data_IF_348528444785
#
_entry.id   IF_348528444785
#
_cell.length_a   1.000
_cell.length_b   1.000
_cell.length_c   1.000
_cell.angle_alpha   90.00
_cell.angle_beta   90.00
_cell.angle_gamma   90.00
#
_symmetry.space_group_name_H-M   'P 1'
#
loop_
_entity.id
_entity.type
_entity.pdbx_description
1 polymer ?
#
# COMPACT_ATOMS: atom_id res chain seq x y z
N UNK A 1 30.51 -0.89 -1.75
CA UNK A 1 29.84 -0.34 -0.59
C UNK A 1 31.28 -0.04 0.52
N UNK A 2 31.47 -1.53 0.99
CA UNK A 2 32.40 -1.42 2.15
C UNK A 2 34.31 -1.13 1.58
N UNK A 3 34.29 -1.53 0.43
CA UNK A 3 35.94 -0.74 -0.40
C UNK A 3 35.58 0.52 -0.41
N UNK A 4 34.59 1.02 -0.05
CA UNK A 4 34.31 3.09 -0.45
C UNK A 4 35.09 3.40 0.95
N UNK A 5 33.82 2.85 1.65
CA UNK A 5 34.26 3.28 3.23
C UNK A 5 35.31 3.38 3.95
N UNK A 6 35.90 2.43 3.82
CA UNK A 6 37.30 1.61 3.87
C UNK A 6 38.40 1.99 3.40
N UNK A 7 38.17 3.17 2.61
CA UNK A 7 39.34 3.93 1.53
C UNK A 7 39.63 4.90 2.25
N UNK A 8 41.05 5.62 2.98
CA UNK A 8 41.61 6.44 4.02
C UNK A 8 40.75 7.64 2.82
N UNK A 9 41.08 7.95 1.87
CA UNK A 9 41.19 8.62 1.21
C UNK A 9 38.91 9.37 1.25
N UNK A 10 38.40 8.43 1.48
CA UNK A 10 36.82 9.03 1.82
C UNK A 10 36.73 9.59 3.54
N UNK A 11 37.92 9.47 4.07
CA UNK A 11 37.44 9.63 5.69
C UNK A 11 36.98 10.99 6.08
N UNK A 12 37.58 12.08 5.25
CA UNK A 12 37.11 13.47 5.69
C UNK A 12 35.44 13.59 4.89
N UNK A 13 35.11 12.88 4.03
CA UNK A 13 34.42 13.00 3.65
C UNK A 13 32.64 12.32 4.48
N UNK A 14 33.04 11.20 4.87
CA UNK A 14 32.61 10.64 6.15
C UNK A 14 32.54 11.14 7.49
N UNK A 15 33.42 12.11 8.05
CA UNK A 15 33.58 12.66 9.36
C UNK A 15 32.63 14.25 8.95
N UNK A 16 32.65 14.70 7.75
CA UNK A 16 32.53 15.84 7.28
C UNK A 16 30.58 15.92 7.48
N UNK A 17 30.23 14.93 6.66
CA UNK A 17 28.52 14.11 7.27
C UNK A 17 28.54 14.21 8.58
N UNK A 18 28.74 13.49 9.06
CA UNK A 18 29.11 13.13 10.77
C UNK A 18 28.56 14.31 11.32
N UNK A 19 29.25 15.02 10.71
CA UNK A 19 29.53 16.54 11.77
C UNK A 19 28.22 17.85 11.57
N UNK A 20 28.12 17.53 10.03
CA UNK A 20 26.66 18.15 9.16
C UNK A 20 25.33 17.82 10.48
N UNK A 21 25.38 16.34 9.96
CA UNK A 21 24.42 15.68 11.05
C UNK A 21 24.06 16.06 12.25
N UNK A 22 25.31 16.75 13.19
CA UNK A 22 24.90 16.82 14.54
C UNK A 22 24.84 18.21 14.98
N UNK A 23 24.58 19.22 13.89
CA UNK A 23 24.30 20.43 14.33
C UNK A 23 23.31 20.76 14.96
N UNK A 24 21.97 20.19 14.54
CA UNK A 24 20.82 20.14 15.23
C UNK A 24 20.27 19.59 16.55
N UNK A 25 21.48 18.67 16.70
CA UNK A 25 21.07 18.01 18.25
C UNK A 25 22.29 18.33 19.01
N UNK A 26 22.43 17.99 20.37
CA UNK A 26 22.74 17.90 21.65
C UNK A 26 24.90 17.68 21.29
N UNK A 27 24.47 16.60 20.08
CA UNK A 27 26.31 16.65 20.01
C UNK A 27 27.02 17.85 18.86
N UNK A 28 25.70 19.03 18.89
CA UNK A 28 26.93 19.87 18.55
C UNK A 28 27.82 20.39 19.17
N UNK A 29 28.92 21.30 18.12
CA UNK A 29 30.00 21.44 18.48
C UNK A 29 31.00 20.96 18.99
N UNK A 30 32.13 21.88 19.73
CA UNK A 30 33.30 21.18 19.99
C UNK A 30 33.45 20.35 21.59
N UNK A 31 32.27 20.34 22.28
CA UNK A 31 32.20 19.55 23.24
C UNK A 31 33.41 17.99 23.45
N UNK A 32 34.17 17.79 24.41
CA UNK A 32 34.54 16.45 24.64
C UNK A 32 33.57 15.29 24.22
N UNK A 33 32.30 15.58 24.77
CA UNK A 33 31.08 14.66 25.02
C UNK A 33 30.20 14.24 23.48
N UNK A 34 30.51 15.56 22.54
CA UNK A 34 30.57 15.53 21.19
C UNK A 34 31.52 14.84 20.10
N UNK A 35 32.56 15.44 20.56
CA UNK A 35 33.75 14.60 19.39
C UNK A 35 33.61 13.01 19.50
N UNK A 36 34.15 13.15 21.29
CA UNK A 36 33.61 11.53 21.44
C UNK A 36 32.97 10.84 20.78
N UNK A 37 31.27 11.60 20.70
CA UNK A 37 30.58 10.68 20.32
C UNK A 37 30.50 10.69 18.42
N UNK A 38 31.10 11.44 18.07
CA UNK A 38 30.85 11.60 16.69
C UNK A 38 32.16 10.46 16.19
N UNK A 39 33.69 10.35 17.02
CA UNK A 39 34.66 9.80 16.65
C UNK A 39 33.91 8.18 16.73
N UNK A 40 33.27 8.10 17.76
CA UNK A 40 32.70 6.45 17.63
C UNK A 40 31.70 6.35 16.81
N UNK A 41 30.53 7.18 16.30
CA UNK A 41 29.97 7.12 15.21
C UNK A 41 30.41 6.66 13.95
N UNK A 42 32.23 7.24 13.36
CA UNK A 42 32.94 7.12 12.25
C UNK A 42 33.62 5.75 13.23
N UNK A 43 33.54 5.06 13.91
CA UNK A 43 34.41 3.95 13.78
C UNK A 43 32.98 2.66 13.50
N UNK A 44 32.42 2.73 13.94
CA UNK A 44 31.09 2.16 13.70
C UNK A 44 30.18 2.15 12.79
N UNK A 45 30.61 3.72 11.60
CA UNK A 45 29.86 3.06 10.63
C UNK A 45 31.27 2.83 9.51
N UNK A 46 32.44 2.62 9.62
CA UNK A 46 33.61 2.47 9.12
C UNK A 46 33.88 0.62 9.55
N UNK A 47 33.31 0.04 10.57
CA UNK A 47 34.07 -1.37 11.03
C UNK A 47 32.64 -2.06 10.93
N UNK A 48 31.89 -1.67 11.59
CA UNK A 48 30.42 -2.30 12.17
C UNK A 48 29.22 -2.40 11.16
N UNK A 49 28.84 -1.15 10.67
CA UNK A 49 27.85 -0.97 10.04
C UNK A 49 27.45 -2.25 9.11
N UNK A 50 28.41 -2.22 7.96
CA UNK A 50 28.63 -3.27 6.85
C UNK A 50 28.47 -4.34 7.39
N UNK A 51 29.05 -4.71 8.01
CA UNK A 51 29.09 -6.55 8.88
C UNK A 51 27.85 -6.36 9.20
N UNK A 52 27.10 -5.54 10.22
CA UNK A 52 25.66 -5.72 11.21
C UNK A 52 25.00 -5.94 9.54
N UNK A 53 24.39 -5.16 8.79
CA UNK A 53 23.76 -5.28 7.44
C UNK A 53 23.64 -6.55 7.00
N UNK A 54 25.05 -7.36 6.71
CA UNK A 54 25.10 -8.22 5.93
C UNK A 54 24.62 -9.37 6.78
N UNK A 55 25.07 -9.49 8.24
CA UNK A 55 24.58 -10.87 8.92
C UNK A 55 23.34 -10.60 9.23
N UNK A 56 22.28 -9.60 9.27
CA UNK A 56 21.30 -9.68 9.41
C UNK A 56 20.57 -10.12 7.77
N UNK A 57 20.95 -9.45 6.35
CA UNK A 57 20.62 -10.24 5.54
C UNK A 57 20.63 -11.61 4.85
N UNK A 58 21.81 -12.08 5.83
CA UNK A 58 21.88 -13.63 5.45
C UNK A 58 21.65 -14.16 6.17
N UNK A 59 21.15 -13.97 7.72
CA UNK A 59 20.68 -14.52 8.39
C UNK A 59 18.86 -15.02 8.54
N UNK A 60 18.83 -16.49 8.18
CA UNK A 60 17.36 -16.88 7.40
C UNK A 60 16.66 -17.09 8.33
N UNK A 61 16.61 -16.29 9.74
CA UNK A 61 15.69 -16.57 11.16
C UNK A 61 14.40 -15.21 10.22
N UNK A 62 15.14 -14.11 9.86
CA UNK A 62 14.65 -13.01 9.13
C UNK A 62 13.70 -13.49 8.19
N UNK A 63 12.33 -13.67 8.01
CA UNK A 63 11.42 -13.94 7.06
C UNK A 63 11.12 -12.88 5.57
N UNK A 64 11.40 -11.73 6.09
CA UNK A 64 10.62 -10.66 5.61
C UNK A 64 11.24 -10.55 4.36
N UNK A 65 10.47 -10.33 2.83
CA UNK A 65 10.88 -10.05 1.22
C UNK A 65 11.83 -8.79 1.56
N UNK A 66 11.72 -7.72 2.00
CA UNK A 66 12.23 -6.37 1.92
C UNK A 66 13.33 -6.37 2.96
N UNK A 67 14.53 -5.87 2.25
CA UNK A 67 16.08 -5.61 3.47
C UNK A 67 15.45 -4.62 4.49
N UNK A 68 15.09 -3.42 4.27
CA UNK A 68 14.35 -1.97 4.81
C UNK A 68 13.48 -2.84 6.40
N UNK A 69 12.93 -3.90 5.95
CA UNK A 69 12.05 -4.60 6.80
C UNK A 69 12.56 -5.76 7.93
N UNK A 70 13.57 -6.49 7.17
CA UNK A 70 14.74 -7.42 8.04
C UNK A 70 15.05 -6.24 9.15
N UNK A 71 16.23 -5.24 8.24
CA UNK A 71 17.03 -4.58 9.15
C UNK A 71 16.34 -3.80 10.44
N UNK A 72 15.32 -3.40 10.37
CA UNK A 72 14.09 -2.93 10.98
C UNK A 72 14.03 -3.70 12.24
N UNK A 73 13.46 -5.21 11.76
CA UNK A 73 13.24 -5.87 13.00
C UNK A 73 14.11 -6.45 13.91
N UNK A 74 15.64 -6.57 13.01
CA UNK A 74 16.74 -6.55 13.92
C UNK A 74 17.14 -5.48 14.98
N UNK A 75 16.30 -4.56 14.27
CA UNK A 75 16.63 -3.25 15.57
C UNK A 75 17.36 -2.41 14.93
N UNK A 76 18.54 -2.60 13.95
CA UNK A 76 19.27 -2.18 13.16
C UNK A 76 19.15 -1.03 12.30
N UNK A 77 17.92 -0.86 11.95
CA UNK A 77 17.18 0.85 11.55
C UNK A 77 15.92 0.53 12.20
N UNK A 78 15.43 2.03 12.31
CA UNK A 78 14.24 2.31 12.79
C UNK A 78 12.97 1.60 11.76
N UNK A 79 11.98 1.04 12.62
CA UNK A 79 10.97 0.09 11.88
C UNK A 79 10.58 1.30 10.85
N UNK A 80 10.88 0.86 9.87
CA UNK A 80 9.94 1.54 7.96
C UNK A 80 8.52 1.93 8.41
N UNK A 81 8.71 2.95 8.08
CA UNK A 81 7.17 3.83 8.07
C UNK A 81 6.37 4.14 9.36
N UNK A 82 6.08 5.22 9.30
CA UNK A 82 4.65 5.13 10.18
C UNK A 82 3.11 5.02 9.49
N UNK A 83 2.88 3.54 10.09
CA UNK A 83 1.47 3.01 9.72
C UNK A 83 0.38 4.46 9.27
N UNK A 84 0.02 4.46 8.37
CA UNK A 84 -1.61 5.83 8.28
C UNK A 84 -2.54 4.50 9.23
N UNK A 85 -2.65 5.82 9.90
CA UNK A 85 -4.16 5.57 10.51
C UNK A 85 -5.21 5.08 9.82
N UNK A 86 -4.88 5.53 8.29
CA UNK A 86 -5.86 5.40 7.33
C UNK A 86 -6.08 4.21 6.10
N UNK A 87 -7.25 3.70 5.73
CA UNK A 87 -7.74 2.62 5.00
C UNK A 87 -8.49 3.15 3.94
N UNK A 88 -8.31 2.85 2.71
CA UNK A 88 -9.15 3.56 1.39
C UNK A 88 -9.83 1.97 1.27
N UNK A 89 -11.01 2.14 0.91
CA UNK A 89 -11.75 1.68 0.13
C UNK A 89 -12.14 1.96 -1.43
N UNK A 90 -11.57 1.04 -2.30
CA UNK A 90 -11.78 1.43 -3.89
C UNK A 90 -13.02 1.59 -4.05
N UNK A 91 -13.78 2.24 -4.67
CA UNK A 91 -15.52 2.27 -5.68
C UNK A 91 -15.33 2.38 -7.06
N UNK A 92 -13.23 2.78 -7.49
CA UNK A 92 -13.37 2.25 -8.56
C UNK A 92 -11.86 1.91 -8.75
N UNK A 93 -11.66 1.18 -10.02
CA UNK A 93 -10.43 0.58 -10.82
C UNK A 93 -9.72 1.58 -10.51
N UNK A 94 -8.47 1.85 -10.16
CA UNK A 94 -7.43 2.94 -10.75
C UNK A 94 -6.63 2.55 -11.58
N UNK A 95 -7.23 3.02 -13.14
CA UNK A 95 -6.41 2.77 -14.21
C UNK A 95 -4.95 3.17 -14.86
N UNK A 96 -5.28 4.80 -14.39
CA UNK A 96 -4.06 5.27 -14.50
C UNK A 96 -3.03 5.41 -13.17
N UNK A 97 -2.26 5.93 -13.06
CA UNK A 97 -1.23 6.27 -11.94
C UNK A 97 -0.44 7.21 -12.23
N UNK A 98 -0.99 8.39 -12.45
CA UNK A 98 -0.66 9.82 -12.38
C UNK A 98 -0.95 10.36 -11.14
N UNK A 99 -1.25 10.13 -10.25
CA UNK A 99 -1.52 10.17 -8.65
C UNK A 99 -1.43 9.52 -8.30
N UNK A 100 -0.43 9.29 -7.03
CA UNK A 100 -0.34 8.05 -6.33
C UNK A 100 -0.14 8.22 -5.01
N UNK A 101 -0.68 7.71 -3.94
CA UNK A 101 -2.17 6.96 -3.95
C UNK A 101 -2.94 7.46 -5.00
N UNK A 102 -3.86 6.43 -5.28
CA UNK A 102 -5.19 6.85 -5.87
C UNK A 102 -5.78 8.13 -5.33
N UNK A 103 -6.33 9.23 -5.80
CA UNK A 103 -6.93 10.37 -4.92
C UNK A 103 -8.50 10.00 -5.39
N UNK A 104 -8.91 9.69 -6.30
CA UNK A 104 -10.13 9.67 -6.77
C UNK A 104 -10.70 8.12 -7.04
N UNK A 105 -12.12 7.66 -6.61
CA UNK A 105 -12.78 6.74 -6.76
C UNK A 105 -12.33 5.93 -5.00
N UNK A 106 -12.10 6.57 -4.06
CA UNK A 106 -11.57 6.35 -2.80
C UNK A 106 -12.37 6.60 -1.95
N UNK A 107 -12.71 5.64 -0.72
CA UNK A 107 -13.50 6.52 0.74
C UNK A 107 -12.24 5.99 1.56
N UNK A 108 -11.98 7.02 2.24
CA UNK A 108 -10.87 6.93 3.39
C UNK A 108 -11.80 7.02 4.58
N UNK A 109 -11.14 5.99 5.64
CA UNK A 109 -11.77 5.84 7.15
C UNK A 109 -10.18 5.79 7.84
N UNK A 110 -10.55 6.07 9.26
CA UNK A 110 -9.77 5.57 10.41
C UNK A 110 -9.88 4.13 10.32
N UNK A 111 -8.80 3.60 10.61
CA UNK A 111 -8.93 2.79 10.99
C UNK A 111 -9.64 1.62 11.77
N UNK A 112 -9.98 2.35 12.60
CA UNK A 112 -11.20 2.14 13.74
C UNK A 112 -12.49 1.63 12.99
N UNK A 113 -12.83 2.58 12.54
CA UNK A 113 -13.67 3.03 10.99
C UNK A 113 -13.93 2.02 10.31
N UNK A 114 -12.69 1.71 9.29
CA UNK A 114 -12.31 0.74 8.37
C UNK A 114 -12.56 -0.67 8.83
N UNK A 115 -12.55 -1.13 9.51
CA UNK A 115 -12.80 -2.57 10.22
C UNK A 115 -14.17 -2.61 10.31
N UNK A 116 -15.05 -2.06 10.60
CA UNK A 116 -16.62 -2.19 10.42
C UNK A 116 -16.95 -1.98 9.29
N UNK A 117 -16.61 -1.01 8.47
CA UNK A 117 -17.27 -0.28 6.94
C UNK A 117 -16.83 -0.84 5.73
N UNK A 118 -15.17 -1.94 5.99
CA UNK A 118 -14.51 -2.06 4.44
C UNK A 118 -15.07 -3.70 4.91
N UNK A 119 -15.30 -4.02 6.29
CA UNK A 119 -15.37 -5.47 6.16
C UNK A 119 -15.95 -6.25 4.49
N UNK A 120 -16.03 -7.52 4.62
CA UNK A 120 -16.46 -7.97 3.20
C UNK A 120 -18.39 -8.03 3.74
N UNK A 121 -19.03 -7.44 2.23
CA UNK A 121 -20.35 -7.94 2.59
C UNK A 121 -20.97 -6.22 3.40
N UNK A 122 -20.16 -5.47 3.62
CA UNK A 122 -20.67 -4.11 4.61
C UNK A 122 -20.34 -2.95 3.40
N UNK A 123 -21.59 -2.50 3.73
CA UNK A 123 -22.23 -1.35 2.87
C UNK A 123 -22.25 -0.08 3.15
N UNK A 124 -21.35 0.75 2.48
CA UNK A 124 -21.00 2.38 2.72
C UNK A 124 -21.31 2.81 1.33
N UNK A 125 -22.22 4.16 1.80
CA UNK A 125 -22.91 5.26 1.10
C UNK A 125 -21.89 6.25 1.64
N UNK A 126 -21.73 6.56 -0.39
CA UNK A 126 -20.96 7.75 -0.63
C UNK A 126 -21.70 8.33 -1.78
N UNK A 127 -21.35 9.92 -2.12
CA UNK A 127 -22.16 10.47 -3.24
C UNK A 127 -23.32 9.46 -4.00
N UNK A 128 -24.69 9.26 -2.30
CA UNK A 128 -25.68 8.79 -3.39
C UNK A 128 -25.56 7.55 -3.59
N UNK A 129 -24.87 6.72 -3.42
CA UNK A 129 -24.36 5.26 -3.78
C UNK A 129 -23.71 4.64 -2.86
N UNK A 130 -24.57 2.97 -3.00
CA UNK A 130 -23.87 1.93 -1.58
C UNK A 130 -23.17 1.22 -2.45
N UNK A 131 -21.69 0.83 -1.86
CA UNK A 131 -20.63 0.66 -2.11
C UNK A 131 -20.22 -0.51 -1.09
N UNK A 132 -20.73 -1.62 -1.90
CA UNK A 132 -20.41 -2.82 -1.01
C UNK A 132 -19.01 -3.19 -0.99
N UNK A 133 -18.14 -3.38 -0.24
CA UNK A 133 -16.60 -4.04 0.24
C UNK A 133 -16.84 -5.27 -0.03
N UNK A 134 -15.70 -6.15 -1.19
CA UNK A 134 -15.56 -7.11 -1.57
C UNK A 134 -14.41 -8.25 -1.33
N UNK A 135 -13.49 -7.31 -1.01
CA UNK A 135 -11.80 -8.09 -0.32
C UNK A 135 -10.77 -6.96 -0.18
N UNK A 136 -9.99 -7.57 0.01
CA UNK A 136 -8.50 -6.36 0.26
C UNK A 136 -7.83 -6.74 -1.46
N UNK A 137 -7.30 -5.89 -1.93
CA UNK A 137 -6.29 -5.81 -2.97
C UNK A 137 -5.13 -4.89 -2.62
N UNK A 138 -4.08 -5.76 -2.92
CA UNK A 138 -2.68 -4.92 -3.04
C UNK A 138 -2.40 -4.46 -4.32
N UNK A 139 -2.86 -3.43 -4.44
CA UNK A 139 -2.13 -2.05 -6.17
C UNK A 139 -1.29 -1.77 -5.51
N UNK A 140 -0.45 -1.79 -6.27
CA UNK A 140 1.30 -1.81 -7.08
C UNK A 140 1.35 -0.66 -8.20
N UNK A 141 2.26 0.20 -8.72
CA UNK A 141 2.75 0.78 -9.69
C UNK A 141 3.43 -0.14 -10.39
N UNK A 142 3.40 0.02 -12.03
CA UNK A 142 4.36 -0.43 -12.96
C UNK A 142 4.45 0.55 -14.15
N UNK A 143 5.25 1.46 -13.93
CA UNK A 143 5.25 2.75 -15.30
C UNK A 143 4.15 3.04 -14.95
N UNK A 144 3.33 3.54 -16.08
CA UNK A 144 2.21 4.19 -15.93
C UNK A 144 0.91 4.00 -15.16
N UNK A 145 0.85 2.19 -15.27
CA UNK A 145 -0.46 1.48 -15.25
C UNK A 145 -0.01 0.97 -13.84
N UNK A 146 -1.54 0.49 -13.34
CA UNK A 146 -1.67 0.56 -11.78
C UNK A 146 -2.09 -1.24 -12.00
N UNK A 147 -1.28 -2.19 -11.29
CA UNK A 147 -1.49 -3.47 -10.87
C UNK A 147 -1.52 -4.24 -9.64
N UNK A 148 -2.26 -5.37 -9.70
CA UNK A 148 -2.80 -6.06 -8.80
C UNK A 148 -2.24 -7.35 -8.17
N UNK A 149 -1.31 -7.56 -7.14
CA UNK A 149 -1.21 -9.09 -7.26
C UNK A 149 -2.83 -9.90 -6.20
N UNK A 150 -2.53 -10.95 -6.94
CA UNK A 150 -3.40 -11.67 -6.62
C UNK A 150 -4.01 -11.59 -4.86
N UNK A 151 -5.13 -10.96 -4.44
CA UNK A 151 -5.50 -10.58 -3.02
C UNK A 151 -6.50 -11.40 -2.91
N UNK A 152 -7.24 -11.31 -1.29
CA UNK A 152 -8.48 -11.83 -1.40
C UNK A 152 -9.59 -11.08 -1.53
N UNK A 153 -9.91 -12.16 -2.77
CA UNK A 153 -11.46 -11.53 -3.84
C UNK A 153 -12.59 -12.48 -3.41
N UNK A 154 -13.32 -11.82 -2.98
CA UNK A 154 -14.52 -13.13 -3.69
C UNK A 154 -14.98 -13.51 -4.97
N UNK A 155 -14.96 -14.03 -5.69
CA UNK A 155 -15.09 -14.58 -7.10
C UNK A 155 -16.73 -14.25 -7.08
N UNK A 156 -16.94 -13.14 -7.74
CA UNK A 156 -18.34 -12.54 -8.38
C UNK A 156 -18.97 -14.09 -8.58
N UNK A 157 -20.75 -14.06 -8.47
CA UNK A 157 -21.25 -14.65 -8.69
C UNK A 157 -21.57 -14.93 -10.19
N UNK A 158 -21.62 -13.97 -10.72
CA UNK A 158 -22.27 -13.81 -12.22
C UNK A 158 -20.71 -14.25 -13.40
N UNK A 159 -20.76 -15.29 -13.97
CA UNK A 159 -19.36 -15.37 -14.66
C UNK A 159 -19.11 -14.45 -15.63
N UNK A 160 -18.35 -13.05 -15.44
CA UNK A 160 -17.84 -12.08 -16.14
C UNK A 160 -16.48 -12.01 -15.88
N UNK A 161 -15.10 -12.13 -17.26
CA UNK A 161 -14.16 -12.11 -16.74
C UNK A 161 -13.57 -10.63 -17.04
N UNK A 162 -13.78 -9.84 -16.03
CA UNK A 162 -13.52 -8.44 -15.86
C UNK A 162 -13.61 -8.16 -14.13
N UNK A 163 -12.72 -7.18 -13.73
CA UNK A 163 -12.13 -6.54 -12.52
C UNK A 163 -13.45 -5.91 -12.43
N UNK A 164 -14.25 -5.83 -11.95
CA UNK A 164 -15.60 -4.92 -11.82
C UNK A 164 -15.88 -4.58 -10.22
N UNK A 165 -15.44 -3.96 -9.27
CA UNK A 165 -15.92 -3.42 -8.23
C UNK A 165 -17.50 -3.21 -8.59
N UNK A 166 -18.64 -4.38 -8.10
CA UNK A 166 -20.10 -3.93 -8.81
C UNK A 166 -20.61 -3.45 -7.67
N UNK A 167 -20.72 -1.74 -8.61
CA UNK A 167 -21.57 -0.74 -7.96
C UNK A 167 -22.71 -1.30 -8.50
N UNK A 168 -23.66 -2.27 -7.27
CA UNK A 168 -24.92 -2.26 -7.43
C UNK A 168 -25.58 -1.23 -7.03
N UNK A 169 -26.29 -0.35 -8.05
CA UNK A 169 -26.56 0.92 -7.81
C UNK A 169 -28.05 0.46 -7.12
N UNK A 170 -28.45 0.51 -5.54
CA UNK A 170 -29.08 -0.33 -4.94
C UNK A 170 -30.01 1.27 -5.24
N UNK A 171 -31.28 1.23 -5.16
CA UNK A 171 -32.22 1.94 -5.58
C UNK A 171 -32.76 3.27 -4.64
N UNK A 172 -32.80 4.55 -5.51
CA UNK A 172 -33.24 5.71 -4.10
C UNK A 172 -33.52 5.38 -3.40
N UNK A 173 -33.44 5.61 -1.92
CA UNK A 173 -34.59 5.79 -0.34
C UNK A 173 -35.95 6.42 -0.89
N UNK A 174 -36.70 5.93 -1.66
CA UNK A 174 -38.34 5.96 -1.98
C UNK A 174 -39.04 5.65 -1.03
N UNK A 175 -39.73 7.04 0.07
CA UNK A 175 -40.67 6.90 0.90
C UNK A 175 -42.13 6.41 -0.44
N UNK A 176 -42.48 5.55 0.98
CA UNK A 176 -43.85 4.97 -0.18
C UNK A 176 -45.19 6.22 -0.55
N UNK A 177 -45.13 5.75 -1.24
CA UNK A 177 -46.95 6.17 -1.82
C UNK A 177 -47.62 5.67 -3.22
N UNK A 178 -48.35 4.70 -2.48
CA UNK A 178 -49.28 3.91 -3.07
C UNK A 178 -49.76 4.49 -4.46
N UNK A 179 -49.81 3.13 -5.39
CA UNK A 179 -50.75 2.66 -6.25
C UNK A 179 -51.17 1.60 -7.40
N UNK A 180 -52.42 1.23 -7.61
CA UNK A 180 -51.98 -0.48 -7.84
C UNK A 180 -51.81 -0.01 -9.51
N UNK A 181 -51.57 -0.98 -10.55
CA UNK A 181 -52.11 -1.63 -11.98
C UNK A 181 -51.42 -2.76 -12.16
N UNK A 182 -52.49 -3.64 -12.67
CA UNK A 182 -52.15 -4.74 -13.61
C UNK A 182 -51.26 -4.49 -14.60
N UNK A 183 -50.45 -5.27 -15.29
CA UNK A 183 -50.60 -6.06 -16.74
C UNK A 183 -49.40 -7.10 -17.12
N UNK A 184 -49.91 -8.10 -17.37
CA UNK A 184 -49.72 -9.52 -17.75
C UNK A 184 -48.92 -9.33 -18.93
N UNK A 185 -48.34 -10.80 -19.39
CA UNK A 185 -48.00 -11.14 -21.39
C UNK A 185 -46.73 -10.30 -21.68
N UNK A 186 -45.95 -11.17 -22.40
CA UNK A 186 -45.93 -12.46 -22.93
C UNK A 186 -44.59 -12.78 -23.15
N UNK A 187 -44.73 -14.44 -23.26
CA UNK A 187 -43.01 -14.88 -23.87
C UNK A 187 -42.96 -14.95 -25.48
N UNK A 188 -42.05 -14.44 -26.18
CA UNK A 188 -41.71 -14.79 -27.75
C UNK A 188 -40.39 -15.50 -27.70
N UNK A 189 -40.09 -16.51 -27.92
CA UNK A 189 -39.06 -17.16 -28.38
C UNK A 189 -39.04 -16.76 -29.82
N UNK A 190 -37.81 -16.70 -30.58
CA UNK A 190 -37.57 -17.04 -32.13
C UNK A 190 -35.67 -16.85 -31.75
N UNK A 191 -35.79 -18.18 -32.35
CA UNK A 191 -34.79 -19.26 -32.78
C UNK A 191 -34.31 -18.18 -33.95
N UNK A 192 -32.42 -18.78 -34.00
CA UNK A 192 -31.37 -18.66 -34.89
C UNK A 192 -31.19 -19.88 -34.84
N UNK A 193 -30.61 -20.04 -36.35
CA UNK A 193 -30.09 -21.38 -36.86
C UNK A 193 -28.45 -21.18 -37.00
N UNK A 194 -27.96 -22.20 -37.06
CA UNK A 194 -26.20 -22.30 -36.86
C UNK A 194 -25.13 -21.80 -38.25
N UNK A 195 -24.41 -21.60 -37.80
CA UNK A 195 -23.43 -21.00 -39.00
C UNK A 195 -22.79 -22.20 -39.92
N UNK A 196 -22.61 -21.54 -41.47
CA UNK A 196 -22.17 -22.00 -42.24
C UNK A 196 -20.39 -21.58 -41.89
N UNK A 197 -19.81 -22.70 -42.28
CA UNK A 197 -17.75 -22.12 -42.09
C UNK A 197 -18.10 -22.46 -43.67
N UNK A 198 -17.00 -21.18 -44.44
CA UNK A 198 -15.63 -21.84 -44.91
C UNK A 198 -14.95 -20.30 -45.01
#
# INVERSE_FOLDING_TARGET
MRSWIQNPAHRTIIEAIISTLSIETPWAGSQPEAVAFRARMYDYIHDNLVPEIDAIANDPSYIQDALSERLANAGLLPMFGFPTRVRLLYTAWPTTADTWPPVGGVIDRNLDLAISQFAPGSETVKDKAVHTAIGVVNLYRKSHKVFSDEGFLRRSPKGTPTWSVSVHTARPWSRSASRLRHLRVGLSQRSRPAPCAV
#
